data_IF_603445567149
#
_entry.id   IF_603445567149
#
_cell.length_a   1.000
_cell.length_b   1.000
_cell.length_c   1.000
_cell.angle_alpha   90.00
_cell.angle_beta   90.00
_cell.angle_gamma   90.00
#
_symmetry.space_group_name_H-M   'P 1'
#
loop_
_entity.id
_entity.type
_entity.pdbx_description
1 polymer ?
#
# COMPACT_ATOMS: atom_id res chain seq x y z
N UNK A 1 -2.63 -14.54 -4.02
CA UNK A 1 -3.27 -13.94 -2.80
C UNK A 1 -2.82 -12.18 -3.04
N UNK A 2 -1.84 -11.54 -3.25
CA UNK A 2 -2.00 -10.31 -3.67
C UNK A 2 -3.28 -9.74 -4.57
N UNK A 3 -3.50 -9.84 -5.45
CA UNK A 3 -4.47 -9.94 -6.78
C UNK A 3 -5.82 -9.86 -5.87
N UNK A 4 -5.97 -10.49 -5.07
CA UNK A 4 -7.65 -10.96 -4.37
C UNK A 4 -7.77 -9.89 -3.23
N UNK A 5 -6.67 -10.05 -2.56
CA UNK A 5 -6.58 -9.79 -1.00
C UNK A 5 -6.16 -8.41 -0.48
N UNK A 6 -5.32 -7.84 -1.82
CA UNK A 6 -4.63 -6.38 -1.76
C UNK A 6 -5.06 -5.23 -1.61
N UNK A 7 -5.62 -4.99 -0.34
CA UNK A 7 -6.95 -4.20 -0.28
C UNK A 7 -6.04 -2.62 0.42
N UNK A 8 -5.17 -2.30 0.22
CA UNK A 8 -3.99 -1.07 0.27
C UNK A 8 -3.15 -1.24 -0.78
N UNK A 9 -2.83 0.37 -1.32
CA UNK A 9 -1.43 0.46 -1.89
C UNK A 9 -0.15 -0.41 -1.37
N UNK A 10 -0.83 -0.47 0.17
CA UNK A 10 0.92 -0.81 0.59
C UNK A 10 1.09 -2.36 0.75
N UNK A 11 0.09 -3.03 0.15
CA UNK A 11 -0.45 -4.53 -0.66
C UNK A 11 1.11 -5.12 -1.43
N UNK A 12 1.14 -3.85 -2.63
CA UNK A 12 2.09 -3.87 -3.67
C UNK A 12 3.32 -3.75 -3.38
N UNK A 13 3.90 -3.10 -2.25
CA UNK A 13 5.02 -3.13 -1.51
C UNK A 13 5.64 -4.02 -0.65
N UNK A 14 4.46 -4.95 -0.35
CA UNK A 14 5.40 -6.47 -0.24
C UNK A 14 6.08 -7.00 -1.29
N UNK A 15 5.89 -6.66 -2.30
CA UNK A 15 7.03 -7.77 -3.22
C UNK A 15 7.98 -6.79 -3.61
N UNK A 16 8.64 -6.00 -3.00
CA UNK A 16 9.59 -5.06 -3.38
C UNK A 16 11.33 -5.85 -3.06
N UNK A 17 12.19 -5.88 -3.60
CA UNK A 17 13.54 -6.47 -3.57
C UNK A 17 13.57 -5.90 -1.91
N UNK A 18 14.19 -7.24 -1.47
CA UNK A 18 14.45 -7.15 0.11
C UNK A 18 13.34 -7.44 1.04
N UNK A 19 11.98 -7.34 0.98
CA UNK A 19 11.07 -7.80 1.36
C UNK A 19 10.96 -9.28 1.86
N UNK A 20 10.70 -9.87 2.40
CA UNK A 20 10.46 -10.80 3.55
C UNK A 20 9.13 -10.94 3.37
N UNK A 21 8.41 -12.28 3.63
CA UNK A 21 6.85 -12.98 4.17
C UNK A 21 6.76 -13.45 5.17
N UNK A 22 6.31 -13.63 6.07
CA UNK A 22 5.20 -14.73 7.34
C UNK A 22 3.94 -15.14 6.32
N UNK A 23 4.10 -16.10 6.27
CA UNK A 23 2.72 -17.23 6.20
C UNK A 23 1.82 -17.83 6.87
N UNK A 24 0.95 -17.93 7.00
CA UNK A 24 -0.01 -18.43 8.17
C UNK A 24 -0.19 -19.71 7.98
N UNK A 25 -0.07 -20.48 9.12
CA UNK A 25 0.36 -21.98 8.88
C UNK A 25 -1.44 -22.58 9.68
N UNK A 26 -1.28 -24.21 9.27
CA UNK A 26 -2.59 -24.50 9.85
C UNK A 26 -3.64 -24.20 9.62
N UNK A 27 -4.08 -24.11 7.79
CA UNK A 27 -4.85 -23.58 7.15
C UNK A 27 -5.64 -21.97 7.41
N UNK A 28 -4.58 -21.26 8.46
CA UNK A 28 -4.63 -20.24 7.78
C UNK A 28 -3.94 -19.10 6.64
N UNK A 29 -4.79 -19.19 5.71
CA UNK A 29 -4.55 -18.64 4.44
C UNK A 29 -4.10 -16.61 4.63
N UNK A 30 -3.23 -16.83 4.27
CA UNK A 30 -2.75 -15.45 3.83
C UNK A 30 -1.30 -15.29 4.34
N UNK A 31 -0.52 -14.02 4.19
CA UNK A 31 0.64 -13.52 5.13
C UNK A 31 0.55 -11.66 5.28
N UNK A 32 1.99 -11.46 5.83
CA UNK A 32 2.58 -10.26 6.28
C UNK A 32 3.67 -10.01 5.45
N UNK A 33 3.91 -8.66 4.33
CA UNK A 33 5.05 -8.28 4.45
C UNK A 33 6.16 -7.69 5.18
N UNK A 34 7.17 -8.28 5.78
CA UNK A 34 7.91 -7.77 6.56
C UNK A 34 9.47 -7.09 6.13
N UNK A 35 9.98 -6.56 6.97
CA UNK A 35 11.66 -6.05 6.70
C UNK A 35 12.22 -6.22 8.16
N UNK A 36 13.16 -6.86 8.02
CA UNK A 36 14.33 -6.76 9.78
C UNK A 36 14.93 -5.15 9.23
N UNK A 37 15.20 -4.57 10.23
CA UNK A 37 16.15 -3.14 10.67
C UNK A 37 16.68 -3.42 11.84
N UNK A 38 18.15 -4.06 12.10
CA UNK A 38 18.73 -4.25 13.56
C UNK A 38 18.21 -5.46 13.96
N UNK A 39 18.05 -5.59 15.83
CA UNK A 39 16.87 -6.18 16.32
C UNK A 39 15.36 -5.87 16.37
N UNK A 40 14.92 -5.13 14.83
CA UNK A 40 13.47 -4.59 15.15
C UNK A 40 12.66 -5.21 13.46
N UNK A 41 11.72 -5.95 13.87
CA UNK A 41 11.05 -6.03 12.66
C UNK A 41 10.19 -5.39 12.32
N UNK A 42 9.61 -4.61 10.95
CA UNK A 42 9.10 -4.02 10.31
C UNK A 42 7.94 -4.48 9.58
N UNK A 43 6.36 -4.12 9.78
CA UNK A 43 5.63 -4.66 8.64
C UNK A 43 5.21 -3.38 6.96
N UNK A 44 4.88 -3.57 6.03
CA UNK A 44 4.23 -3.02 5.64
C UNK A 44 2.84 -3.05 5.44
N UNK A 45 2.06 -2.53 5.64
CA UNK A 45 0.68 -2.49 5.55
C UNK A 45 0.02 -3.71 6.22
N UNK A 46 -1.68 -3.69 5.75
CA UNK A 46 -2.26 -4.51 6.65
C UNK A 46 -1.67 -6.02 5.67
N UNK A 47 -2.10 -7.33 6.75
CA UNK A 47 -2.23 -8.41 6.13
C UNK A 47 -2.76 -8.94 4.99
N UNK A 48 -2.30 -9.30 3.95
CA UNK A 48 -3.09 -9.97 2.71
C UNK A 48 -3.64 -11.15 2.75
N UNK A 49 -4.96 -11.06 3.12
CA UNK A 49 -5.33 -12.27 3.57
C UNK A 49 -7.01 -12.62 3.13
N UNK A 50 -7.57 -12.85 3.41
CA UNK A 50 -9.59 -13.37 3.38
C UNK A 50 -9.67 -12.38 4.76
N UNK A 51 -10.61 -11.79 4.70
CA UNK A 51 -11.26 -11.19 6.11
C UNK A 51 -11.14 -12.24 7.75
N UNK A 52 -11.59 -13.60 7.36
CA UNK A 52 -11.70 -14.01 8.49
C UNK A 52 -10.73 -14.73 8.84
N UNK A 53 -9.31 -14.65 8.17
CA UNK A 53 -8.01 -15.28 8.68
C UNK A 53 -7.54 -14.26 9.25
N UNK A 54 -7.55 -12.74 9.05
CA UNK A 54 -7.04 -11.43 9.44
C UNK A 54 -6.36 -11.91 11.10
N UNK A 55 -7.32 -12.29 12.03
CA UNK A 55 -7.21 -12.35 13.60
C UNK A 55 -5.84 -13.41 14.04
N UNK A 56 -6.26 -14.81 12.99
CA UNK A 56 -5.26 -15.94 13.58
C UNK A 56 -3.88 -15.78 12.69
N UNK A 57 -4.06 -14.57 11.48
CA UNK A 57 -2.95 -14.72 11.03
C UNK A 57 -1.45 -13.40 11.50
N UNK A 58 -2.24 -12.47 12.06
CA UNK A 58 -1.56 -11.61 12.67
C UNK A 58 -1.40 -12.46 13.99
N UNK A 59 -2.30 -13.22 14.77
CA UNK A 59 -1.95 -13.66 16.19
C UNK A 59 -0.66 -14.67 15.92
N UNK A 60 -0.79 -15.87 14.91
CA UNK A 60 0.80 -16.51 14.54
C UNK A 60 1.84 -15.79 14.38
N UNK A 61 1.74 -14.93 14.03
CA UNK A 61 2.85 -13.86 13.33
C UNK A 61 3.36 -12.90 14.82
N UNK A 62 2.05 -12.63 16.08
CA UNK A 62 2.95 -11.41 17.00
C UNK A 62 3.54 -12.85 17.80
N UNK A 63 3.26 -14.11 17.96
CA UNK A 63 3.38 -15.25 18.64
C UNK A 63 5.30 -15.56 18.06
N UNK A 64 5.49 -15.39 16.43
CA UNK A 64 6.78 -15.50 16.04
C UNK A 64 7.89 -14.78 16.13
N UNK A 65 8.12 -13.77 16.86
CA UNK A 65 8.87 -12.71 17.17
C UNK A 65 8.34 -11.47 18.19
N UNK A 66 9.25 -11.07 19.11
CA UNK A 66 8.85 -10.49 20.11
C UNK A 66 8.79 -8.75 19.62
N UNK A 67 9.44 -8.49 18.55
CA UNK A 67 9.93 -7.09 18.47
C UNK A 67 9.22 -6.64 17.11
N UNK A 68 8.17 -6.71 16.80
CA UNK A 68 7.25 -6.25 15.50
C UNK A 68 6.81 -4.85 15.53
N UNK A 69 7.03 -3.78 14.99
CA UNK A 69 6.31 -2.76 14.76
C UNK A 69 5.54 -2.45 13.32
N UNK A 70 4.38 -2.97 13.52
CA UNK A 70 3.19 -2.75 11.97
C UNK A 70 2.84 -1.27 11.52
N UNK A 71 3.30 -0.76 10.35
CA UNK A 71 3.69 0.43 9.74
C UNK A 71 2.75 0.62 8.67
N UNK A 72 1.99 1.46 8.74
CA UNK A 72 1.04 1.82 7.45
C UNK A 72 -0.17 0.85 7.63
N UNK A 73 -0.71 0.56 9.27
CA UNK A 73 -2.02 -0.37 8.87
C UNK A 73 -3.37 0.43 8.91
N UNK A 74 -4.70 -0.18 8.65
CA UNK A 74 -5.59 0.70 8.48
C UNK A 74 -6.31 0.79 9.86
N UNK A 75 -7.22 0.80 10.68
CA UNK A 75 -8.04 1.30 11.73
C UNK A 75 -8.71 -0.32 12.23
N UNK A 76 -8.99 -1.49 11.13
CA UNK A 76 -9.38 -2.45 11.66
C UNK A 76 -8.17 -3.24 11.81
N UNK A 77 -6.97 -3.76 11.52
CA UNK A 77 -6.24 -4.11 12.03
C UNK A 77 -5.53 -3.48 13.11
N UNK A 78 -5.23 -2.27 13.67
CA UNK A 78 -4.77 -1.70 14.48
C UNK A 78 -5.83 -2.34 15.49
N UNK A 79 -7.25 -2.45 15.55
CA UNK A 79 -7.98 -2.74 16.63
C UNK A 79 -7.51 -4.23 17.40
N UNK A 80 -7.26 -5.18 16.28
CA UNK A 80 -7.02 -6.43 16.16
C UNK A 80 -5.64 -6.29 17.35
N UNK A 81 -4.88 -5.49 16.80
CA UNK A 81 -3.18 -5.72 17.38
C UNK A 81 -3.42 -4.64 18.66
N UNK A 82 -4.11 -3.92 19.30
CA UNK A 82 -4.82 -3.18 20.56
C UNK A 82 -5.08 -4.79 21.40
N UNK A 83 -5.73 -5.39 21.12
CA UNK A 83 -6.40 -6.39 22.18
C UNK A 83 -5.24 -7.45 22.04
N UNK A 84 -4.02 -7.23 21.33
CA UNK A 84 -2.86 -8.41 21.66
C UNK A 84 -2.01 -7.49 22.25
N UNK A 85 -2.44 -5.93 23.03
CA UNK A 85 -1.49 -5.17 23.99
C UNK A 85 -0.15 -4.21 23.06
N UNK A 86 -0.65 -4.14 22.02
CA UNK A 86 0.82 -3.46 20.88
C UNK A 86 -0.42 -2.04 20.86
N UNK A 87 0.23 -0.63 21.20
CA UNK A 87 0.00 1.02 21.00
C UNK A 87 -0.28 0.82 20.00
N UNK A 88 -1.26 1.94 19.34
CA UNK A 88 -1.67 2.36 18.22
C UNK A 88 -1.78 4.02 17.58
N UNK A 89 -0.74 4.20 17.01
CA UNK A 89 -1.02 5.94 16.73
C UNK A 89 -0.96 6.31 15.63
N UNK A 90 -1.93 6.95 15.33
CA UNK A 90 -2.33 7.36 13.95
C UNK A 90 -1.28 8.21 13.14
N UNK A 91 -1.08 7.84 12.02
CA UNK A 91 -0.01 8.67 11.11
C UNK A 91 -0.31 9.83 10.05
N UNK A 92 -1.54 9.71 9.90
CA UNK A 92 -1.95 10.33 8.69
C UNK A 92 -3.80 9.38 8.48
N UNK A 93 -4.29 10.21 7.37
CA UNK A 93 -5.39 9.71 6.44
C UNK A 93 -4.99 9.37 5.15
N UNK A 94 -5.83 8.86 4.50
CA UNK A 94 -6.03 8.77 3.04
C UNK A 94 -7.05 9.19 2.73
N UNK A 95 -6.68 9.60 1.37
CA UNK A 95 -8.12 10.40 0.49
C UNK A 95 -8.48 9.47 -0.62
N UNK A 96 -9.82 8.67 -0.27
CA UNK A 96 -10.00 8.12 -0.94
C UNK A 96 -11.60 8.35 -1.64
N UNK A 97 -10.87 8.49 -3.17
CA UNK A 97 -11.84 8.63 -4.64
C UNK A 97 -12.74 7.48 -4.81
N UNK A 98 -14.39 7.37 -4.64
CA UNK A 98 -14.93 6.89 -5.50
C UNK A 98 -15.18 7.05 -6.90
N UNK A 99 -14.51 6.43 -7.55
CA UNK A 99 -14.57 6.52 -9.48
C UNK A 99 -15.54 6.77 -9.67
N UNK A 100 -17.01 5.76 -9.38
CA UNK A 100 -17.82 5.78 -9.77
C UNK A 100 -18.74 6.73 -9.66
N UNK A 101 -18.86 6.89 -8.29
CA UNK A 101 -19.35 8.51 -7.94
C UNK A 101 -18.63 9.88 -8.23
N UNK A 102 -18.06 9.77 -8.38
CA UNK A 102 -16.92 10.73 -8.43
C UNK A 102 -17.23 12.05 -10.12
N UNK A 103 -17.84 13.19 -9.91
CA UNK A 103 -17.83 13.98 -10.64
C UNK A 103 -16.70 14.76 -10.33
N UNK A 104 -15.74 15.49 -11.80
CA UNK A 104 -15.14 16.90 -11.81
C UNK A 104 -15.81 18.16 -12.07
N UNK A 105 -17.34 18.10 -11.84
CA UNK A 105 -17.37 19.47 -12.17
C UNK A 105 -17.71 20.07 -11.21
N UNK A 106 -18.38 21.05 -10.65
CA UNK A 106 -19.15 21.92 -10.15
C UNK A 106 -17.81 23.25 -9.64
N UNK A 107 -17.87 23.94 -8.93
CA UNK A 107 -17.31 25.26 -8.68
C UNK A 107 -15.88 24.86 -7.83
N UNK A 108 -16.30 23.68 -7.03
CA UNK A 108 -15.11 22.98 -5.73
C UNK A 108 -13.92 22.70 -6.81
N UNK A 109 -14.26 22.13 -8.61
CA UNK A 109 -12.94 21.65 -9.14
C UNK A 109 -12.55 22.54 -9.81
N UNK A 110 -13.04 23.87 -10.08
CA UNK A 110 -12.56 24.77 -10.89
C UNK A 110 -11.34 24.74 -11.51
N UNK A 111 -10.19 24.67 -10.32
CA UNK A 111 -8.88 24.79 -10.60
C UNK A 111 -8.21 24.19 -11.13
N UNK A 112 -8.71 22.57 -10.77
CA UNK A 112 -8.42 21.06 -11.42
C UNK A 112 -8.45 21.49 -12.84
N UNK A 113 -9.81 21.57 -13.33
CA UNK A 113 -10.60 21.12 -14.46
C UNK A 113 -8.93 22.51 -15.53
N UNK A 114 -8.94 23.88 -14.80
CA UNK A 114 -8.27 24.50 -15.79
C UNK A 114 -6.68 24.45 -15.93
N UNK A 115 -6.15 23.50 -15.05
CA UNK A 115 -5.19 23.09 -14.82
C UNK A 115 -4.83 21.95 -16.31
N UNK A 116 -5.72 20.98 -16.14
CA UNK A 116 -6.03 19.94 -16.99
C UNK A 116 -5.93 20.19 -18.37
N UNK A 117 -6.65 21.51 -18.13
CA UNK A 117 -7.25 22.10 -19.73
C UNK A 117 -6.06 22.95 -20.22
N UNK A 118 -5.24 23.47 -19.50
CA UNK A 118 -3.62 24.03 -19.91
C UNK A 118 -3.18 22.95 -20.54
N UNK A 119 -2.62 21.94 -19.89
CA UNK A 119 -2.10 21.04 -19.77
C UNK A 119 -2.18 20.22 -21.14
N UNK A 120 -3.69 20.21 -21.54
CA UNK A 120 -3.97 19.92 -23.02
C UNK A 120 -3.83 20.95 -23.74
N UNK A 121 -3.84 21.98 -23.86
CA UNK A 121 -2.94 23.59 -24.91
C UNK A 121 -1.64 23.40 -24.70
N UNK A 122 -0.97 22.95 -23.90
CA UNK A 122 0.34 22.70 -24.24
C UNK A 122 0.92 21.61 -24.74
N UNK A 123 -0.06 20.99 -25.19
CA UNK A 123 0.23 19.72 -25.90
C UNK A 123 0.62 17.95 -25.05
N UNK A 124 0.10 18.60 -23.66
CA UNK A 124 0.55 17.09 -22.80
C UNK A 124 -0.33 15.90 -22.90
N UNK A 125 0.02 14.59 -23.37
CA UNK A 125 -0.72 13.27 -23.28
C UNK A 125 -0.27 12.81 -22.21
N UNK A 126 -1.46 12.02 -21.87
CA UNK A 126 -1.29 10.94 -21.19
C UNK A 126 -1.70 9.52 -21.32
N UNK A 127 -0.99 8.38 -21.35
CA UNK A 127 -1.16 7.07 -21.76
C UNK A 127 -0.68 6.49 -20.82
N UNK A 128 -1.27 4.96 -20.45
CA UNK A 128 -1.51 3.73 -19.71
C UNK A 128 -0.45 3.01 -20.79
N UNK A 129 0.86 2.85 -19.76
CA UNK A 129 1.73 1.61 -20.22
C UNK A 129 1.93 0.29 -19.25
N UNK A 130 1.38 -0.97 -19.99
CA UNK A 130 1.70 -1.93 -19.43
C UNK A 130 3.05 -2.79 -18.80
N UNK A 131 3.90 -1.35 -18.88
CA UNK A 131 5.51 -2.08 -18.75
C UNK A 131 6.01 -2.20 -19.94
N UNK A 132 6.20 -1.83 -21.08
CA UNK A 132 6.85 -2.10 -21.96
C UNK A 132 8.17 -1.53 -21.92
N UNK A 133 9.84 -2.33 -21.89
CA UNK A 133 10.81 -2.25 -21.68
C UNK A 133 11.08 -0.79 -22.53
N UNK A 134 10.80 -0.29 -22.95
CA UNK A 134 11.24 1.38 -23.95
C UNK A 134 10.50 1.97 -22.97
N UNK A 135 9.26 2.04 -22.35
CA UNK A 135 9.17 3.39 -21.29
C UNK A 135 9.66 3.18 -20.00
N UNK A 136 10.15 1.87 -19.83
CA UNK A 136 10.77 1.06 -18.18
C UNK A 136 12.60 2.09 -18.41
N UNK A 137 12.92 2.26 -19.63
CA UNK A 137 14.37 2.48 -20.14
C UNK A 137 14.32 4.63 -19.58
N UNK A 138 13.30 4.95 -20.43
CA UNK A 138 12.73 6.85 -19.82
C UNK A 138 12.54 7.39 -18.41
N UNK A 139 11.66 5.98 -18.21
CA UNK A 139 10.66 6.29 -16.60
C UNK A 139 12.55 6.02 -15.84
N UNK A 140 13.58 5.28 -16.06
CA UNK A 140 14.68 5.81 -15.31
C UNK A 140 15.90 6.87 -15.64
N UNK A 141 15.69 7.14 -16.80
CA UNK A 141 16.41 8.36 -17.52
C UNK A 141 15.81 9.60 -16.54
N UNK A 142 14.41 9.69 -16.58
CA UNK A 142 13.46 10.78 -16.09
C UNK A 142 13.95 10.44 -14.21
N UNK A 143 13.73 9.27 -13.88
CA UNK A 143 14.26 9.32 -12.35
C UNK A 143 15.81 9.88 -12.02
N UNK A 144 16.36 9.51 -12.60
CA UNK A 144 17.70 9.87 -12.60
C UNK A 144 17.97 11.35 -12.88
N UNK A 145 17.31 12.52 -13.41
CA UNK A 145 17.17 13.64 -13.83
C UNK A 145 16.28 14.34 -11.80
N UNK A 146 15.57 13.30 -11.66
CA UNK A 146 15.13 13.94 -10.18
C UNK A 146 15.52 13.80 -9.26
N UNK A 147 16.78 13.27 -8.76
CA UNK A 147 17.34 12.46 -8.21
C UNK A 147 18.44 13.25 -8.03
N UNK A 148 19.42 14.32 -9.07
CA UNK A 148 20.25 15.06 -9.42
C UNK A 148 20.93 14.49 -10.36
#
# INVERSE_FOLDING_TARGET
MLQRWGASPMAMHTLQPGMESFEGHDGVSGYIGYRDYGPFRYTVGDPVCPPEATYDLLLQYHQSHPRITFFHINRSTARILRDMGYYANQLGEEGIIDLAEHSWSGRGKEDIRRQHNNALKSGVLVRESDGDPGHGEEARRISGQWLG
#
